data_IF_316201102968
#
_entry.id   IF_316201102968
#
_cell.length_a   1.000
_cell.length_b   1.000
_cell.length_c   1.000
_cell.angle_alpha   90.00
_cell.angle_beta   90.00
_cell.angle_gamma   90.00
#
_symmetry.space_group_name_H-M   'P 1'
#
loop_
_entity.id
_entity.type
_entity.pdbx_description
1 polymer ?
#
# COMPACT_ATOMS: atom_id res chain seq x y z
N UNK A 1 -1.52 -18.42 2.84
CA UNK A 1 -2.26 -18.84 1.68
C UNK A 1 -3.03 -17.97 0.76
N UNK A 2 -3.01 -17.52 0.23
CA UNK A 2 -4.15 -16.14 -0.50
C UNK A 2 -5.49 -17.24 -1.11
N UNK A 3 -6.23 -16.53 -0.69
CA UNK A 3 -8.19 -17.02 -0.82
C UNK A 3 -8.20 -16.74 -2.13
N UNK A 4 -8.80 -18.06 -2.65
CA UNK A 4 -9.46 -17.62 -4.16
C UNK A 4 -10.62 -16.41 -3.85
N UNK A 5 -10.72 -15.28 -4.71
CA UNK A 5 -11.99 -14.61 -4.64
C UNK A 5 -13.21 -14.80 -4.32
N UNK A 6 -13.75 -15.61 -3.66
CA UNK A 6 -14.71 -16.49 -3.41
C UNK A 6 -14.62 -16.38 -1.95
N UNK A 7 -13.15 -16.95 -1.35
CA UNK A 7 -12.96 -16.87 0.18
C UNK A 7 -12.99 -15.88 0.88
N UNK A 8 -12.24 -14.57 -0.18
CA UNK A 8 -12.13 -13.39 0.68
C UNK A 8 -13.18 -12.32 1.05
N UNK A 9 -12.83 -12.66 2.67
CA UNK A 9 -14.41 -11.23 3.20
C UNK A 9 -14.14 -10.22 3.45
N UNK A 10 -15.48 -9.24 3.09
CA UNK A 10 -15.62 -8.45 3.56
C UNK A 10 -15.06 -8.22 5.03
N UNK A 11 -14.14 -6.88 5.05
CA UNK A 11 -14.20 -6.62 6.58
C UNK A 11 -12.95 -7.50 6.85
N UNK A 12 -12.00 -8.29 6.34
CA UNK A 12 -10.68 -9.04 6.61
C UNK A 12 -9.95 -8.28 6.83
N UNK A 13 -9.01 -8.34 7.32
CA UNK A 13 -7.64 -7.30 7.39
C UNK A 13 -6.57 -8.41 7.14
N UNK A 14 -5.29 -7.79 6.49
CA UNK A 14 -3.95 -8.40 5.87
C UNK A 14 -3.13 -7.43 6.12
N UNK A 15 -2.21 -7.97 6.95
CA UNK A 15 -0.72 -7.09 7.85
C UNK A 15 0.05 -7.46 6.06
N UNK A 16 0.57 -6.04 5.74
CA UNK A 16 1.32 -5.72 4.35
C UNK A 16 2.56 -5.92 5.30
N UNK A 17 3.46 -6.63 6.26
CA UNK A 17 4.22 -6.13 6.60
C UNK A 17 4.60 -4.66 7.31
N UNK A 18 6.63 -4.33 7.68
CA UNK A 18 6.73 -3.35 7.99
C UNK A 18 8.05 -2.28 6.99
N UNK A 19 8.26 -1.42 6.50
CA UNK A 19 9.68 -0.50 6.24
C UNK A 19 9.83 0.30 6.52
N UNK A 20 11.56 0.70 7.43
CA UNK A 20 12.24 1.51 7.46
C UNK A 20 12.45 2.72 6.94
N UNK A 21 12.57 3.93 6.92
CA UNK A 21 12.95 4.97 5.97
C UNK A 21 14.73 5.07 6.29
N UNK A 22 15.33 4.23 5.51
CA UNK A 22 16.56 3.94 5.43
C UNK A 22 17.16 5.19 4.50
N UNK A 23 18.21 6.33 5.30
CA UNK A 23 18.90 7.16 4.31
C UNK A 23 19.32 6.81 3.17
N UNK A 24 20.02 5.89 2.76
CA UNK A 24 20.43 6.13 1.59
C UNK A 24 19.46 5.89 0.57
N UNK A 25 18.51 4.83 1.02
CA UNK A 25 17.44 5.23 0.21
C UNK A 25 16.87 6.10 -0.02
N UNK A 26 16.63 6.72 1.19
CA UNK A 26 15.60 8.28 0.86
C UNK A 26 16.64 9.30 -0.14
N UNK A 27 17.84 9.09 0.04
CA UNK A 27 18.75 10.28 -0.52
C UNK A 27 18.43 9.66 -2.24
N UNK A 28 18.50 8.21 -2.49
CA UNK A 28 18.49 7.89 -3.85
C UNK A 28 17.08 8.22 -4.63
N UNK A 29 16.09 8.19 -3.89
CA UNK A 29 14.96 8.32 -4.30
C UNK A 29 14.81 10.45 -4.52
N UNK A 30 15.69 10.51 -3.66
CA UNK A 30 15.24 12.19 -3.82
C UNK A 30 16.27 12.90 -5.03
N UNK A 31 17.54 12.14 -5.19
CA UNK A 31 18.10 12.56 -6.40
C UNK A 31 17.56 12.05 -7.54
N UNK A 32 16.98 10.95 -7.97
CA UNK A 32 16.53 10.52 -9.07
C UNK A 32 14.61 10.56 -9.05
N UNK A 33 13.74 11.01 -8.23
CA UNK A 33 12.58 11.20 -8.45
C UNK A 33 12.10 12.88 -7.52
N UNK A 34 12.88 13.67 -7.60
CA UNK A 34 11.86 14.93 -6.49
C UNK A 34 13.55 15.83 -5.92
N UNK A 35 14.27 16.19 -6.76
CA UNK A 35 15.35 16.48 -6.96
C UNK A 35 14.94 17.92 -6.19
N UNK A 36 14.17 18.99 -5.73
CA UNK A 36 13.89 19.99 -4.99
C UNK A 36 13.45 19.71 -4.00
N UNK A 37 13.35 18.65 -3.55
CA UNK A 37 13.49 18.12 -2.21
C UNK A 37 14.38 17.96 -0.88
N UNK A 38 14.22 18.09 0.08
CA UNK A 38 15.58 17.88 1.29
C UNK A 38 15.15 16.97 2.21
N UNK A 39 15.91 16.49 2.36
CA UNK A 39 16.10 14.87 3.29
C UNK A 39 15.46 15.44 4.58
N UNK A 40 15.68 16.54 5.15
CA UNK A 40 15.24 17.27 6.65
C UNK A 40 13.70 17.03 6.50
N UNK A 41 13.19 17.01 5.42
CA UNK A 41 11.88 17.03 5.50
C UNK A 41 11.18 15.90 5.62
N UNK A 42 11.97 14.74 5.84
CA UNK A 42 11.47 13.60 5.92
C UNK A 42 11.24 12.73 4.33
N UNK A 43 10.21 11.46 4.23
CA UNK A 43 10.51 11.04 2.84
C UNK A 43 9.14 11.50 1.88
N UNK A 44 9.67 12.70 1.17
CA UNK A 44 8.43 12.78 -0.07
C UNK A 44 7.26 11.94 -0.29
N UNK A 45 6.53 12.67 -0.29
CA UNK A 45 5.24 12.12 -0.72
C UNK A 45 5.33 10.52 -1.67
N UNK A 46 5.95 11.02 -2.97
CA UNK A 46 6.39 9.75 -4.34
C UNK A 46 6.78 8.90 -3.44
N UNK A 47 7.60 8.60 -2.61
CA UNK A 47 8.04 7.59 -1.83
C UNK A 47 7.41 6.99 -1.06
N UNK A 48 6.81 7.77 -0.19
CA UNK A 48 5.89 6.98 0.85
C UNK A 48 4.87 6.03 0.15
N UNK A 49 4.41 6.91 -1.12
CA UNK A 49 3.55 5.76 -1.75
C UNK A 49 3.78 4.50 -2.55
N UNK A 50 5.59 4.48 -3.30
CA UNK A 50 6.52 3.82 -3.28
C UNK A 50 6.40 2.60 -2.39
N UNK A 51 6.89 3.38 -0.60
CA UNK A 51 7.16 1.94 0.15
C UNK A 51 5.84 1.21 0.18
N UNK A 52 4.10 2.44 0.71
CA UNK A 52 3.47 1.56 0.62
C UNK A 52 2.89 0.39 -0.71
N UNK A 53 3.18 0.77 -2.16
CA UNK A 53 2.95 -0.13 -3.14
C UNK A 53 4.51 -1.35 -2.65
N UNK A 54 5.29 -1.48 -2.46
CA UNK A 54 6.34 -2.19 -2.35
C UNK A 54 5.76 -3.37 -1.55
N UNK A 55 5.28 -2.70 -0.15
CA UNK A 55 4.69 -3.57 0.75
C UNK A 55 3.30 -4.25 -0.11
N UNK A 56 2.80 -3.95 -0.30
CA UNK A 56 1.46 -3.77 -1.04
C UNK A 56 1.98 -5.34 -1.85
N UNK A 57 2.52 -5.15 -3.15
CA UNK A 57 3.38 -5.77 -4.02
C UNK A 57 3.91 -7.24 -3.17
N UNK A 58 4.64 -7.45 -2.26
CA UNK A 58 5.24 -8.27 -1.75
C UNK A 58 4.44 -9.21 -0.46
N UNK A 59 3.47 -8.55 -0.13
CA UNK A 59 2.44 -9.39 0.89
C UNK A 59 1.33 -9.94 -0.54
N UNK A 60 0.96 -9.28 -1.20
CA UNK A 60 -0.25 -10.01 -2.50
C UNK A 60 0.60 -10.84 -3.80
N UNK A 61 2.01 -11.52 -3.23
CA UNK A 61 2.95 -11.75 -4.84
C UNK A 61 1.82 -13.12 -4.89
N UNK A 62 1.14 -13.93 -3.88
CA UNK A 62 0.43 -15.40 -4.18
C UNK A 62 -1.19 -15.00 -3.82
N UNK A 63 -1.45 -13.90 -4.20
CA UNK A 63 -2.79 -13.44 -4.94
C UNK A 63 -3.33 -13.64 -5.90
N UNK A 64 -4.54 -14.37 -6.21
CA UNK A 64 -5.29 -14.37 -7.94
C UNK A 64 -5.33 -12.72 -8.47
N UNK A 65 -4.40 -12.00 -7.74
CA UNK A 65 -4.64 -10.71 -8.70
C UNK A 65 -4.38 -10.74 -10.02
N UNK A 66 -4.86 -10.20 -10.96
CA UNK A 66 -4.75 -10.03 -12.03
C UNK A 66 -4.23 -9.00 -12.61
N UNK A 67 -4.92 -7.83 -12.18
CA UNK A 67 -4.93 -6.37 -12.53
C UNK A 67 -5.07 -5.44 -12.13
N UNK A 68 -4.36 -4.05 -11.27
CA UNK A 68 -4.66 -3.24 -10.69
C UNK A 68 -5.28 -2.44 -11.19
N UNK A 69 -6.52 -2.16 -11.30
CA UNK A 69 -7.77 -1.20 -11.90
C UNK A 69 -7.32 0.57 -11.51
N UNK A 70 -7.29 0.54 -10.18
CA UNK A 70 -7.09 1.95 -9.91
C UNK A 70 -6.59 2.18 -8.36
N UNK A 71 -5.96 3.10 -8.07
CA UNK A 71 -5.94 3.84 -6.54
C UNK A 71 -6.33 4.81 -6.52
N UNK A 72 -7.37 4.94 -5.59
CA UNK A 72 -7.96 6.56 -5.75
C UNK A 72 -7.58 6.99 -3.75
N UNK A 73 -8.43 8.43 -3.81
CA UNK A 73 -8.61 8.84 -2.21
C UNK A 73 -7.40 8.39 -1.53
N UNK A 74 -6.41 8.85 -2.67
CA UNK A 74 -4.99 8.94 -2.35
C UNK A 74 -4.51 9.76 -0.82
N UNK A 75 -4.18 10.34 -0.18
CA UNK A 75 -3.53 10.71 1.56
C UNK A 75 -3.07 10.86 2.39
N UNK A 76 -1.66 11.72 2.38
CA UNK A 76 -0.37 12.31 2.70
C UNK A 76 -1.07 12.91 4.08
N UNK A 77 -0.55 12.15 5.40
CA UNK A 77 -1.12 12.46 6.40
C UNK A 77 0.44 13.80 6.78
N UNK A 78 1.83 13.46 6.89
CA UNK A 78 2.74 13.44 6.98
C UNK A 78 4.33 13.48 6.39
N UNK A 79 5.32 13.37 6.61
CA UNK A 79 6.30 12.86 5.51
C UNK A 79 6.94 11.89 7.02
N UNK A 80 7.17 10.96 6.85
CA UNK A 80 8.32 10.59 7.82
C UNK A 80 9.39 10.81 7.81
N UNK A 81 10.32 10.88 8.58
CA UNK A 81 11.66 11.02 8.66
C UNK A 81 12.41 9.62 8.72
N UNK A 82 13.91 9.98 8.31
CA UNK A 82 14.53 8.86 8.35
C UNK A 82 14.79 7.86 10.08
N UNK A 83 14.79 6.74 9.66
CA UNK A 83 14.69 6.16 11.17
C UNK A 83 13.28 5.39 11.24
N UNK A 84 12.40 6.37 10.95
CA UNK A 84 10.81 6.05 11.58
C UNK A 84 10.67 4.54 10.73
N UNK A 85 9.27 3.38 11.41
CA UNK A 85 9.47 2.53 11.00
C UNK A 85 8.19 2.77 10.38
N UNK A 86 7.60 1.79 9.54
CA UNK A 86 6.01 2.06 9.05
C UNK A 86 5.44 0.77 8.77
N UNK A 87 3.91 0.68 8.93
CA UNK A 87 3.33 -0.87 8.91
C UNK A 87 2.14 -0.38 7.96
N UNK A 88 2.29 -1.21 7.14
CA UNK A 88 1.29 -1.59 6.06
C UNK A 88 0.20 -2.14 6.71
N UNK A 89 -0.83 -2.18 6.75
CA UNK A 89 -2.31 -3.12 6.36
C UNK A 89 -3.60 -2.73 5.08
N UNK A 90 -4.22 -3.55 4.97
CA UNK A 90 -5.44 -3.61 3.89
C UNK A 90 -6.17 -4.19 4.97
N UNK A 91 -7.75 -3.56 4.56
CA UNK A 91 -8.93 -4.28 5.16
C UNK A 91 -10.17 -3.92 3.47
N UNK A 92 -10.21 -5.27 3.59
CA UNK A 92 -11.12 -5.85 2.18
C UNK A 92 -12.90 -5.04 2.70
N UNK A 93 -12.98 -3.83 1.64
CA UNK A 93 -13.98 -2.81 1.86
C UNK A 93 -15.41 -3.63 0.86
N UNK A 94 -14.80 -4.01 -0.02
CA UNK A 94 -16.15 -4.49 -0.81
C UNK A 94 -15.82 -5.80 -2.02
N UNK A 95 -16.06 -6.34 -2.53
CA UNK A 95 -15.91 -8.16 -3.71
C UNK A 95 -17.24 -7.45 -4.37
N UNK A 96 -17.17 -7.63 -5.57
CA UNK A 96 -17.79 -7.87 -6.73
C UNK A 96 -17.44 -8.70 -7.87
N UNK A 97 -18.30 -9.70 -8.17
CA UNK A 97 -18.53 -10.77 -8.80
C UNK A 97 -18.13 -9.76 -10.70
N UNK A 98 -17.81 -10.08 -11.55
CA UNK A 98 -17.78 -9.45 -12.91
C UNK A 98 -18.18 -10.30 -13.95
N UNK A 99 -18.03 -11.71 -13.85
CA UNK A 99 -18.54 -13.10 -14.51
C UNK A 99 -17.90 -14.18 -13.90
N UNK A 100 -17.86 -14.99 -14.85
CA UNK A 100 -17.67 -16.17 -14.07
C UNK A 100 -16.08 -16.82 -13.71
N UNK A 101 -15.03 -16.04 -14.61
CA UNK A 101 -13.80 -16.06 -14.04
C UNK A 101 -13.07 -14.81 -13.18
N UNK A 102 -13.90 -13.86 -13.10
CA UNK A 102 -13.11 -12.82 -12.54
C UNK A 102 -14.29 -12.17 -11.13
N UNK A 103 -13.54 -11.43 -10.15
CA UNK A 103 -14.36 -10.40 -9.57
C UNK A 103 -13.63 -9.22 -9.07
N UNK A 104 -13.68 -7.79 -8.74
CA UNK A 104 -13.00 -6.98 -8.34
C UNK A 104 -12.95 -6.77 -7.03
N UNK A 105 -12.20 -6.39 -6.30
CA UNK A 105 -12.10 -6.53 -4.86
C UNK A 105 -11.56 -4.49 -4.86
N UNK A 106 -12.03 -3.99 -3.31
CA UNK A 106 -11.76 -2.72 -3.12
C UNK A 106 -11.08 -2.92 -1.51
N UNK A 107 -10.34 -2.12 -1.48
CA UNK A 107 -9.60 -2.24 -0.18
C UNK A 107 -9.19 -1.31 0.39
N UNK A 108 -9.02 -0.68 1.29
CA UNK A 108 -8.41 0.41 2.16
C UNK A 108 -6.99 -0.05 2.69
N UNK A 109 -6.20 0.58 2.11
CA UNK A 109 -4.72 0.61 2.79
C UNK A 109 -4.15 1.64 3.54
N UNK A 110 -3.20 1.64 4.81
CA UNK A 110 -3.07 2.38 5.36
C UNK A 110 -1.66 2.11 5.67
N UNK A 111 -0.73 2.55 6.04
CA UNK A 111 0.36 2.95 6.76
C UNK A 111 0.50 3.59 7.95
N UNK A 112 0.98 3.26 9.26
CA UNK A 112 0.53 3.51 10.38
C UNK A 112 2.24 3.74 10.95
N UNK A 113 2.28 4.93 11.24
CA UNK A 113 3.85 4.92 12.49
C UNK A 113 3.64 3.92 14.02
N UNK A 114 5.22 4.00 14.42
CA UNK A 114 5.46 2.87 15.51
C UNK A 114 3.75 3.14 16.59
N UNK A 115 3.11 4.49 16.72
CA UNK A 115 2.43 4.14 17.80
C UNK A 115 0.61 4.43 17.18
N UNK A 116 1.29 3.73 15.83
CA UNK A 116 -0.43 3.19 15.42
C UNK A 116 -0.98 4.42 14.84
N UNK A 117 -0.55 5.55 14.42
CA UNK A 117 -0.89 7.40 13.71
C UNK A 117 -0.91 6.52 12.52
N UNK A 118 -2.38 7.21 11.65
CA UNK A 118 -1.60 7.60 10.12
C UNK A 118 -1.03 8.19 9.13
N UNK A 119 -0.19 7.72 8.39
CA UNK A 119 0.63 8.28 7.47
C UNK A 119 0.20 8.68 6.16
N UNK A 120 -0.18 7.65 5.52
CA UNK A 120 -1.00 7.47 4.31
C UNK A 120 -1.74 6.28 4.17
N UNK A 121 -2.74 7.16 3.30
CA UNK A 121 -3.68 5.64 2.92
C UNK A 121 -4.59 6.07 1.75
N UNK A 122 -5.14 4.90 0.57
CA UNK A 122 -5.66 4.99 -0.05
C UNK A 122 -6.49 3.71 -0.31
N UNK A 123 -7.32 4.08 -1.11
CA UNK A 123 -8.06 2.81 -1.90
C UNK A 123 -7.77 1.98 -3.14
N UNK A 124 -7.71 0.77 -3.51
CA UNK A 124 -7.46 -0.24 -4.54
C UNK A 124 -8.78 -0.81 -4.83
N UNK A 125 -8.48 -0.99 -6.57
CA UNK A 125 -9.39 -1.53 -6.89
C UNK A 125 -8.57 -2.43 -7.97
N UNK A 126 -8.95 -3.48 -7.83
CA UNK A 126 -7.92 -4.99 -8.13
C UNK A 126 -9.10 -5.70 -9.35
N UNK A 127 -8.77 -6.44 -10.12
CA UNK A 127 -9.47 -7.37 -10.58
C UNK A 127 -8.73 -8.60 -10.23
N UNK A 128 -9.35 -9.71 -9.37
CA UNK A 128 -8.98 -11.11 -9.19
C UNK A 128 -9.58 -12.10 -10.10
N UNK A 129 -8.98 -13.12 -10.37
CA UNK A 129 -9.35 -14.83 -10.38
C UNK A 129 -10.18 -15.23 -9.53
N UNK A 130 -11.53 -15.65 -10.25
CA UNK A 130 -12.29 -16.43 -9.25
C UNK A 130 -12.06 -17.94 -9.53
#
# INVERSE_FOLDING_TARGET
MPAPFDYIDIGQVVGLGMARIETAVLETFIAAFTPGWTADRGAPDAMVYAIWARLDAVASTDWPQTKRLGVDALRWVRNPPVGETLRGRMTVMAKDPVGEGKGIVIAQHDLLDEEGRLVFSCLTRSLFSR
#
